data_IF_179038964933
#
_entry.id   IF_179038964933
#
_cell.length_a   1.000
_cell.length_b   1.000
_cell.length_c   1.000
_cell.angle_alpha   90.00
_cell.angle_beta   90.00
_cell.angle_gamma   90.00
#
_symmetry.space_group_name_H-M   'P 1'
#
loop_
_entity.id
_entity.type
_entity.pdbx_description
1 polymer ?
#
# COMPACT_ATOMS: atom_id res chain seq x y z
N UNK A 1 0.39 34.07 -12.54
CA UNK A 1 -0.68 32.58 -12.56
C UNK A 1 -0.54 32.08 -13.83
N UNK A 2 -0.31 31.77 -14.78
CA UNK A 2 0.17 31.21 -16.20
C UNK A 2 0.88 29.86 -15.94
N UNK A 3 2.39 29.86 -15.19
CA UNK A 3 3.34 28.76 -14.85
C UNK A 3 2.90 28.02 -13.95
N UNK A 4 2.25 28.50 -12.56
CA UNK A 4 1.67 27.99 -11.60
C UNK A 4 0.91 26.84 -12.22
N UNK A 5 -0.30 27.32 -13.06
CA UNK A 5 -1.56 26.47 -13.42
C UNK A 5 -0.16 25.37 -14.34
N UNK A 6 0.59 25.68 -15.03
CA UNK A 6 1.21 24.29 -15.93
C UNK A 6 2.14 23.58 -14.79
N UNK A 7 2.63 23.92 -14.02
CA UNK A 7 3.18 23.40 -12.39
C UNK A 7 2.20 22.53 -12.08
N UNK A 8 0.62 22.71 -11.70
CA UNK A 8 0.23 21.95 -11.06
C UNK A 8 -0.37 21.03 -11.97
N UNK A 9 -0.64 21.16 -13.46
CA UNK A 9 -1.42 20.27 -14.14
C UNK A 9 -0.13 18.98 -14.68
N UNK A 10 0.66 19.25 -14.39
CA UNK A 10 2.12 18.55 -14.11
C UNK A 10 2.30 17.64 -12.64
N UNK A 11 1.34 18.33 -12.06
CA UNK A 11 1.97 17.95 -10.40
C UNK A 11 0.86 16.73 -10.26
N UNK A 12 -0.09 17.19 -10.69
CA UNK A 12 -1.65 15.92 -10.51
C UNK A 12 -1.09 14.42 -11.06
N UNK A 13 -0.79 14.57 -12.22
CA UNK A 13 -0.42 12.73 -12.14
C UNK A 13 0.82 12.52 -11.80
N UNK A 14 1.79 13.44 -11.64
CA UNK A 14 3.01 12.80 -10.47
C UNK A 14 2.72 12.60 -9.38
N UNK A 15 1.50 13.08 -8.89
CA UNK A 15 1.00 12.89 -7.25
C UNK A 15 0.39 11.53 -7.27
N UNK A 16 -0.37 11.16 -8.46
CA UNK A 16 -1.01 10.25 -8.57
C UNK A 16 -0.37 8.88 -8.77
N UNK A 17 0.37 9.37 -9.42
CA UNK A 17 1.87 7.91 -9.62
C UNK A 17 2.12 7.49 -8.01
N UNK A 18 2.37 8.45 -7.28
CA UNK A 18 3.61 8.63 -6.16
C UNK A 18 2.28 8.12 -5.13
N UNK A 19 1.25 8.72 -4.86
CA UNK A 19 0.34 8.05 -4.26
C UNK A 19 0.00 6.90 -4.66
N UNK A 20 -0.25 6.35 -5.67
CA UNK A 20 -0.48 4.53 -5.95
C UNK A 20 0.55 4.21 -5.74
N UNK A 21 1.72 4.43 -5.85
CA UNK A 21 2.80 3.49 -5.75
C UNK A 21 2.82 3.73 -3.64
N UNK A 22 2.45 4.58 -3.22
CA UNK A 22 2.72 5.12 -1.67
C UNK A 22 2.05 4.13 -0.76
N UNK A 23 0.21 4.07 -1.82
CA UNK A 23 -0.54 3.18 -1.21
C UNK A 23 -0.07 1.77 -1.34
N UNK A 24 0.34 0.89 -2.32
CA UNK A 24 0.66 -0.46 -2.33
C UNK A 24 1.80 -0.67 -1.66
N UNK A 25 2.59 0.47 -1.21
CA UNK A 25 4.21 0.05 -0.42
C UNK A 25 3.85 0.01 0.83
N UNK A 26 2.50 0.98 1.60
CA UNK A 26 2.24 0.95 2.88
C UNK A 26 1.13 0.16 3.38
N UNK A 27 0.20 -0.82 2.48
CA UNK A 27 -0.73 -1.86 2.81
C UNK A 27 0.78 -2.75 2.91
N UNK A 28 1.02 -3.06 1.64
CA UNK A 28 2.07 -4.17 2.33
C UNK A 28 3.29 -4.08 3.35
N UNK A 29 3.66 -3.03 3.82
CA UNK A 29 4.70 -2.51 4.85
C UNK A 29 3.41 -2.82 6.05
N UNK A 30 2.58 -2.40 6.21
CA UNK A 30 1.50 -2.50 7.39
C UNK A 30 0.73 -4.15 7.66
N UNK A 31 0.79 -4.60 6.09
CA UNK A 31 0.65 -5.97 6.69
C UNK A 31 1.44 -6.71 7.01
N UNK A 32 2.69 -6.43 6.41
CA UNK A 32 4.10 -7.50 7.14
C UNK A 32 4.26 -6.74 8.55
N UNK A 33 4.42 -5.84 8.99
CA UNK A 33 4.35 -5.21 10.33
C UNK A 33 3.13 -6.00 11.18
N UNK A 34 2.13 -6.05 10.77
CA UNK A 34 1.12 -6.95 11.64
C UNK A 34 1.23 -8.71 11.51
N UNK A 35 1.87 -8.84 10.66
CA UNK A 35 2.36 -10.34 10.74
C UNK A 35 3.32 -10.73 11.47
N UNK A 36 4.15 -9.70 11.79
CA UNK A 36 5.58 -9.90 12.64
C UNK A 36 5.11 -9.41 14.31
N UNK A 37 4.04 -8.81 14.23
CA UNK A 37 3.49 -7.91 15.81
C UNK A 37 2.62 -9.89 16.22
N UNK A 38 2.46 -10.75 15.51
CA UNK A 38 1.80 -11.73 16.22
C UNK A 38 3.16 -12.58 16.79
N UNK A 39 4.74 -12.33 16.63
CA UNK A 39 5.46 -12.78 17.95
C UNK A 39 5.86 -14.18 17.45
N UNK A 40 5.59 -14.71 16.62
CA UNK A 40 5.79 -15.95 15.79
C UNK A 40 6.61 -15.77 15.20
N UNK A 41 7.58 -17.20 15.27
CA UNK A 41 8.87 -17.48 13.97
C UNK A 41 8.42 -18.62 13.19
N UNK A 42 7.48 -19.49 13.28
CA UNK A 42 6.59 -20.25 12.13
C UNK A 42 5.45 -19.76 12.04
N UNK A 43 4.81 -20.38 11.10
CA UNK A 43 3.25 -20.17 10.35
C UNK A 43 3.08 -21.32 9.71
N UNK A 44 2.18 -22.33 10.37
CA UNK A 44 1.45 -23.41 9.83
C UNK A 44 -0.04 -22.82 9.05
N UNK A 45 -0.33 -22.94 7.87
CA UNK A 45 -1.29 -22.69 7.00
C UNK A 45 -2.34 -24.12 6.56
N UNK A 46 -3.37 -23.85 6.29
CA UNK A 46 -4.72 -24.53 5.86
C UNK A 46 -4.55 -25.04 4.30
N UNK A 47 -4.41 -25.79 3.90
CA UNK A 47 -4.49 -26.68 2.57
C UNK A 47 -5.59 -26.37 1.50
N UNK A 48 -5.90 -25.19 0.79
CA UNK A 48 -6.88 -24.55 -0.07
C UNK A 48 -5.89 -23.89 -1.15
N UNK A 49 -6.09 -24.53 -2.34
CA UNK A 49 -5.45 -23.67 -3.89
C UNK A 49 -5.77 -22.38 -3.82
N UNK A 50 -6.67 -22.28 -3.35
CA UNK A 50 -7.24 -20.38 -2.92
C UNK A 50 -6.64 -19.88 -1.80
N UNK A 51 -5.81 -20.78 -1.48
CA UNK A 51 -5.34 -19.97 0.13
C UNK A 51 -3.91 -19.70 -0.38
N UNK A 52 -3.62 -19.54 -1.82
CA UNK A 52 -2.36 -19.01 -1.92
C UNK A 52 -2.57 -17.78 -2.24
N UNK A 53 -3.76 -16.78 -2.44
CA UNK A 53 -3.89 -15.29 -2.68
C UNK A 53 -5.14 -14.72 -1.39
N UNK A 54 -5.41 -15.65 -0.99
CA UNK A 54 -6.52 -15.41 0.35
C UNK A 54 -6.47 -15.85 1.54
N UNK A 55 -5.98 -15.09 2.45
CA UNK A 55 -5.81 -15.37 3.90
C UNK A 55 -7.01 -15.95 4.92
N UNK A 56 -7.76 -16.19 4.17
CA UNK A 56 -9.12 -16.86 4.92
C UNK A 56 -9.71 -17.57 3.59
N UNK A 57 -10.08 -19.19 4.40
CA UNK A 57 -10.89 -20.21 3.72
C UNK A 57 -10.31 -21.76 3.44
N UNK A 58 -8.99 -21.30 3.59
CA UNK A 58 -8.26 -22.73 4.16
C UNK A 58 -7.87 -22.75 5.48
N UNK A 59 -8.89 -24.27 5.82
CA UNK A 59 -8.75 -23.98 7.69
C UNK A 59 -8.14 -25.55 8.20
N UNK A 60 -7.68 -25.33 8.90
CA UNK A 60 -6.72 -27.15 9.94
C UNK A 60 -7.49 -27.17 10.51
N UNK A 61 -7.70 -28.36 11.42
CA UNK A 61 -8.34 -28.52 12.83
C UNK A 61 -7.54 -27.66 14.01
N UNK A 62 -8.03 -27.96 14.76
CA UNK A 62 -7.62 -27.17 15.89
C UNK A 62 -6.57 -28.11 16.82
N UNK A 63 -6.80 -29.38 16.46
CA UNK A 63 -5.93 -30.58 17.09
C UNK A 63 -4.37 -30.56 16.79
N UNK A 64 -4.24 -29.75 15.35
CA UNK A 64 -3.04 -29.99 15.35
C UNK A 64 -2.16 -28.52 16.11
N UNK A 65 -3.19 -27.76 16.67
CA UNK A 65 -2.65 -27.29 17.76
C UNK A 65 -1.68 -28.08 18.60
N UNK A 66 -2.37 -28.21 19.28
CA UNK A 66 -1.29 -29.37 20.83
C UNK A 66 -0.77 -30.43 19.63
N UNK A 67 -0.77 -31.01 18.80
CA UNK A 67 0.08 -31.47 18.07
C UNK A 67 1.36 -31.12 17.98
N UNK A 68 1.15 -29.69 17.66
CA UNK A 68 2.18 -28.60 17.17
C UNK A 68 3.42 -28.36 18.55
N UNK A 69 2.05 -27.85 19.42
CA UNK A 69 2.99 -27.88 20.65
C UNK A 69 3.78 -28.76 21.50
N UNK A 70 3.63 -29.91 21.04
CA UNK A 70 4.65 -31.49 21.82
C UNK A 70 5.98 -31.63 20.79
N UNK A 71 6.10 -30.58 20.04
CA UNK A 71 7.14 -30.83 18.77
C UNK A 71 8.19 -30.06 19.71
N UNK A 72 9.81 -30.65 19.31
CA UNK A 72 10.89 -30.14 19.81
C UNK A 72 11.55 -28.97 19.21
N UNK A 73 12.13 -28.56 20.56
CA UNK A 73 11.60 -26.83 19.83
C UNK A 73 10.59 -26.18 19.99
N UNK A 74 9.41 -26.34 20.10
CA UNK A 74 8.40 -25.78 19.86
C UNK A 74 7.69 -25.01 21.54
N UNK A 75 7.87 -23.68 22.04
CA UNK A 75 8.02 -23.12 23.13
C UNK A 75 6.20 -22.98 23.25
N UNK A 76 5.67 -22.69 21.67
CA UNK A 76 3.95 -22.32 21.94
C UNK A 76 3.64 -22.59 20.93
N UNK A 77 2.48 -23.33 20.82
CA UNK A 77 1.74 -23.15 19.56
C UNK A 77 0.50 -22.21 19.77
N UNK A 78 -0.38 -21.35 18.94
CA UNK A 78 -1.80 -20.61 19.24
C UNK A 78 -2.26 -20.40 17.37
N UNK A 79 -3.33 -21.20 17.89
CA UNK A 79 -4.56 -21.19 16.55
C UNK A 79 -5.27 -20.36 16.24
N UNK A 80 -5.28 -19.46 14.53
CA UNK A 80 -5.78 -18.44 14.87
C UNK A 80 -7.03 -18.62 14.02
N UNK A 81 -8.59 -17.97 13.93
CA UNK A 81 -9.10 -18.43 12.63
C UNK A 81 -9.50 -16.82 12.08
N UNK A 82 -9.15 -16.29 10.81
CA UNK A 82 -9.65 -15.16 10.30
C UNK A 82 -10.57 -15.24 9.50
N UNK A 83 -11.53 -14.04 9.71
CA UNK A 83 -12.78 -13.94 8.40
C UNK A 83 -12.60 -12.69 8.00
N UNK A 84 -12.81 -12.68 6.66
CA UNK A 84 -12.50 -11.58 5.74
C UNK A 84 -13.93 -10.91 5.60
N UNK A 85 -13.88 -9.74 6.61
CA UNK A 85 -15.67 -8.83 6.25
C UNK A 85 -15.80 -7.83 5.11
N UNK A 86 -14.57 -7.01 5.06
CA UNK A 86 -14.71 -6.56 3.59
C UNK A 86 -13.24 -6.05 3.40
N UNK A 87 -12.45 -6.50 2.30
CA UNK A 87 -11.01 -6.12 2.03
C UNK A 87 -11.24 -4.79 2.35
N UNK A 88 -9.97 -4.20 3.04
CA UNK A 88 -8.62 -5.07 3.92
C UNK A 88 -9.50 -5.66 5.05
N UNK A 89 -10.34 -5.28 5.63
CA UNK A 89 -10.42 -4.91 7.30
C UNK A 89 -11.09 -7.25 7.44
N UNK A 90 -10.32 -7.51 8.36
CA UNK A 90 -10.67 -8.61 8.48
C UNK A 90 -10.78 -8.93 10.38
N UNK A 91 -11.61 -9.95 10.78
CA UNK A 91 -11.87 -10.36 11.90
C UNK A 91 -11.24 -11.34 12.07
N UNK A 92 -10.38 -11.24 13.70
CA UNK A 92 -9.54 -12.61 14.44
C UNK A 92 -10.19 -12.57 15.26
N UNK A 93 -10.26 -14.31 15.01
CA UNK A 93 -10.68 -15.14 16.64
C UNK A 93 -9.31 -15.65 17.41
N UNK A 94 -9.21 -15.35 18.49
CA UNK A 94 -7.83 -15.80 19.01
C UNK A 94 -8.51 -16.42 20.65
N UNK A 95 -7.60 -17.31 20.91
CA UNK A 95 -7.45 -17.47 22.05
C UNK A 95 -6.63 -16.54 23.16
N UNK A 96 -7.36 -15.55 23.86
CA UNK A 96 -6.59 -14.01 24.25
C UNK A 96 -5.46 -14.14 24.99
N UNK A 97 -5.44 -15.15 26.15
CA UNK A 97 -4.50 -15.80 26.71
C UNK A 97 -3.31 -16.46 26.37
N UNK A 98 -3.44 -17.34 25.65
CA UNK A 98 -2.46 -18.06 24.57
C UNK A 98 -1.73 -16.67 23.60
N UNK A 99 -2.71 -16.12 23.00
CA UNK A 99 -2.39 -14.90 21.96
C UNK A 99 -1.39 -14.14 22.46
N UNK A 100 -1.88 -13.23 23.55
CA UNK A 100 -1.43 -12.02 24.46
C UNK A 100 0.12 -12.79 24.96
N UNK A 101 0.08 -14.06 25.49
CA UNK A 101 1.65 -14.25 25.84
C UNK A 101 2.57 -14.77 24.88
N UNK A 102 2.31 -14.90 23.34
CA UNK A 102 3.29 -15.03 22.10
C UNK A 102 3.41 -14.00 21.82
N UNK A 103 2.51 -13.10 21.47
CA UNK A 103 2.36 -11.43 21.05
C UNK A 103 3.29 -10.62 21.93
N UNK A 104 3.37 -11.07 22.87
CA UNK A 104 4.04 -10.16 23.99
C UNK A 104 3.17 -9.23 24.78
N UNK A 105 1.88 -9.46 24.46
CA UNK A 105 0.56 -8.47 25.41
C UNK A 105 0.36 -7.71 24.51
N UNK A 106 -1.21 -7.30 24.94
CA UNK A 106 -1.61 -5.82 23.86
C UNK A 106 -1.34 -5.06 24.58
N UNK A 107 -1.12 -3.64 23.93
CA UNK A 107 -0.87 -2.57 24.60
C UNK A 107 -2.03 -1.70 24.82
N UNK A 108 -3.19 -1.74 25.84
CA UNK A 108 -4.31 -1.38 25.55
C UNK A 108 -4.26 0.34 25.95
N UNK A 109 -4.77 1.28 25.31
CA UNK A 109 -5.15 2.66 24.72
C UNK A 109 -6.57 2.82 25.98
N UNK A 110 -7.58 2.15 25.84
CA UNK A 110 -8.85 2.60 26.61
C UNK A 110 -9.45 1.06 26.64
N UNK A 111 -10.44 0.63 27.99
CA UNK A 111 -10.79 -0.33 28.16
C UNK A 111 -10.13 -1.46 28.61
N UNK A 112 -10.10 -2.82 28.35
CA UNK A 112 -9.55 -4.01 28.77
C UNK A 112 -9.85 -5.47 27.86
N UNK A 113 -9.21 -6.28 28.59
CA UNK A 113 -9.59 -8.35 27.89
C UNK A 113 -10.98 -8.09 27.69
N UNK A 114 -11.32 -9.34 26.57
CA UNK A 114 -13.06 -10.15 26.82
C UNK A 114 -13.07 -10.42 28.20
N UNK A 115 -14.25 -10.09 28.55
CA UNK A 115 -15.04 -10.46 29.74
C UNK A 115 -16.56 -11.44 29.57
N UNK A 116 -16.95 -11.19 27.86
CA UNK A 116 -18.04 -12.15 27.85
C UNK A 116 -17.58 -12.69 26.44
N UNK A 117 -18.96 -13.12 25.86
CA UNK A 117 -18.37 -13.82 24.20
C UNK A 117 -18.95 -12.65 23.38
N UNK A 118 -19.43 -12.13 23.44
CA UNK A 118 -19.60 -10.40 22.47
C UNK A 118 -18.74 -9.47 22.43
N UNK A 119 -17.82 -9.26 23.64
CA UNK A 119 -16.90 -8.93 23.43
C UNK A 119 -15.56 -8.20 22.30
N UNK A 120 -15.39 -7.55 21.70
CA UNK A 120 -14.33 -7.07 20.86
C UNK A 120 -13.33 -6.52 21.36
N UNK A 121 -12.26 -6.30 20.94
CA UNK A 121 -10.87 -5.63 20.77
C UNK A 121 -10.98 -4.94 19.59
N UNK A 122 -10.54 -3.64 19.33
CA UNK A 122 -10.59 -3.28 18.18
C UNK A 122 -8.99 -2.41 18.12
N UNK A 123 -8.19 -1.75 17.32
CA UNK A 123 -7.04 -1.53 17.29
C UNK A 123 -7.52 0.30 17.07
N UNK A 124 -6.27 1.21 17.37
CA UNK A 124 -6.44 2.79 17.07
C UNK A 124 -7.14 2.93 15.98
N UNK A 125 -6.70 2.25 14.65
CA UNK A 125 -6.60 2.72 13.33
C UNK A 125 -8.15 2.73 13.11
N UNK A 126 -9.07 1.53 13.61
CA UNK A 126 -10.18 1.11 13.25
C UNK A 126 -11.23 2.23 14.31
N UNK A 127 -10.71 2.00 15.38
CA UNK A 127 -11.73 2.76 16.03
C UNK A 127 -11.34 4.41 16.01
N UNK A 128 -10.53 5.15 15.18
CA UNK A 128 -10.46 6.25 14.50
C UNK A 128 -11.08 6.15 13.54
N UNK A 129 -11.30 5.28 12.36
CA UNK A 129 -12.09 5.63 10.96
C UNK A 129 -13.58 5.29 11.36
N UNK A 130 -13.90 4.45 12.30
CA UNK A 130 -15.17 4.34 12.67
C UNK A 130 -15.99 4.74 13.59
N UNK A 131 -15.32 5.97 14.47
CA UNK A 131 -15.29 6.65 15.54
C UNK A 131 -16.05 6.12 16.68
N UNK A 132 -15.00 4.82 16.87
CA UNK A 132 -15.56 3.69 17.84
C UNK A 132 -14.55 3.82 18.95
N UNK A 133 -15.27 3.90 20.35
CA UNK A 133 -14.77 3.79 21.62
C UNK A 133 -14.83 2.75 22.17
N UNK A 134 -14.13 1.95 23.39
CA UNK A 134 -14.85 1.26 24.47
C UNK A 134 -15.66 1.75 25.05
N UNK A 135 -16.47 0.73 25.34
CA UNK A 135 -17.70 0.83 25.58
C UNK A 135 -19.18 0.93 24.66
N UNK A 136 -18.61 1.35 23.22
CA UNK A 136 -19.80 1.17 22.32
C UNK A 136 -20.14 -0.06 22.23
N UNK A 137 -21.32 -0.04 21.43
CA UNK A 137 -21.88 -0.98 20.80
C UNK A 137 -21.74 -1.00 19.38
N UNK A 138 -21.36 -1.87 18.41
CA UNK A 138 -21.31 -2.05 17.09
C UNK A 138 -22.16 -3.14 16.29
N UNK A 139 -22.68 -2.46 15.08
CA UNK A 139 -23.13 -4.18 14.75
C UNK A 139 -22.13 -4.67 13.50
N UNK A 140 -21.44 -6.11 13.44
CA UNK A 140 -20.99 -6.86 13.00
C UNK A 140 -21.09 -7.75 12.48
N UNK A 141 -21.03 -8.56 11.10
CA UNK A 141 -21.30 -9.70 10.55
C UNK A 141 -23.09 -10.15 11.27
N UNK A 142 -23.73 -9.16 11.09
CA UNK A 142 -25.04 -9.36 11.83
C UNK A 142 -25.38 -9.59 12.72
N UNK A 143 -24.30 -8.73 14.11
CA UNK A 143 -24.49 -9.16 15.13
C UNK A 143 -24.43 -8.19 16.16
N UNK A 144 -24.57 -7.88 17.53
CA UNK A 144 -24.12 -6.55 18.24
C UNK A 144 -23.06 -6.93 18.92
N UNK A 145 -22.01 -5.99 19.23
CA UNK A 145 -20.16 -6.76 19.75
C UNK A 145 -20.31 -5.37 20.35
N UNK A 146 -19.74 -6.11 21.66
CA UNK A 146 -19.22 -4.59 22.84
C UNK A 146 -17.72 -4.14 22.48
N UNK A 147 -17.33 -3.27 22.05
CA UNK A 147 -16.04 -3.07 21.72
C UNK A 147 -15.31 -3.00 23.74
N UNK A 148 -14.96 -3.92 23.94
CA UNK A 148 -14.45 -3.67 25.18
C UNK A 148 -12.72 -3.21 25.62
N UNK A 149 -12.59 -2.96 24.30
CA UNK A 149 -10.93 -2.31 24.50
C UNK A 149 -10.68 -2.00 23.43
N UNK A 150 -9.12 -1.28 23.01
CA UNK A 150 -8.94 -0.39 22.12
C UNK A 150 -7.48 -0.85 22.45
N UNK A 151 -6.98 -1.24 21.31
CA UNK A 151 -5.11 -1.36 21.54
C UNK A 151 -4.23 -0.75 20.69
N UNK A 152 -3.17 -0.49 20.90
CA UNK A 152 -2.01 0.06 20.00
C UNK A 152 -2.04 -1.22 18.33
N UNK A 153 -2.13 -0.37 17.54
CA UNK A 153 -2.00 -1.09 16.20
C UNK A 153 -0.85 -1.72 16.04
N UNK A 154 -0.54 -2.46 14.89
CA UNK A 154 0.62 -3.34 14.38
C UNK A 154 0.41 -5.12 15.03
N UNK A 155 -0.57 -5.52 15.73
CA UNK A 155 -0.59 -7.04 15.87
C UNK A 155 -1.82 -7.36 14.94
N UNK A 156 -1.88 -8.45 14.51
CA UNK A 156 -2.14 -9.76 13.60
C UNK A 156 -3.19 -8.81 12.57
N UNK A 157 -4.11 -8.33 13.19
CA UNK A 157 -5.42 -7.51 12.62
C UNK A 157 -5.97 -6.47 13.41
N UNK A 158 -6.61 -5.65 12.73
CA UNK A 158 -7.73 -4.74 13.54
C UNK A 158 -8.83 -5.21 14.40
N UNK A 159 -9.40 -6.08 14.10
CA UNK A 159 -10.55 -6.60 15.15
C UNK A 159 -10.03 -7.65 15.66
N UNK A 160 -10.44 -7.79 17.01
CA UNK A 160 -10.23 -9.15 17.58
C UNK A 160 -11.50 -9.44 18.60
N UNK A 161 -11.74 -11.34 18.51
CA UNK A 161 -12.77 -11.66 19.10
C UNK A 161 -12.59 -13.02 19.30
N UNK A 162 -13.41 -13.42 20.18
CA UNK A 162 -13.21 -14.56 21.06
C UNK A 162 -13.21 -15.72 19.74
N UNK A 163 -12.21 -16.43 19.51
CA UNK A 163 -11.38 -17.91 19.15
C UNK A 163 -13.12 -18.95 18.84
N UNK A 164 -13.97 -18.83 19.95
CA UNK A 164 -14.66 -19.80 19.61
C UNK A 164 -16.24 -19.39 19.24
N UNK A 165 -16.23 -18.07 19.43
CA UNK A 165 -17.66 -17.61 18.83
C UNK A 165 -16.94 -17.06 17.58
N UNK A 166 -16.35 -16.42 17.11
CA UNK A 166 -15.80 -16.77 15.40
C UNK A 166 -15.94 -18.19 14.74
N UNK A 167 -15.52 -18.80 15.27
CA UNK A 167 -15.73 -20.24 14.83
C UNK A 167 -17.24 -20.57 14.74
N UNK A 168 -18.16 -20.42 15.93
CA UNK A 168 -19.29 -20.78 15.75
C UNK A 168 -20.24 -19.48 14.63
N UNK A 169 -19.96 -18.86 14.51
CA UNK A 169 -20.59 -17.97 13.65
C UNK A 169 -19.89 -18.04 11.81
N UNK A 170 -18.88 -18.38 11.74
CA UNK A 170 -18.29 -18.79 10.41
C UNK A 170 -18.63 -20.91 10.06
N UNK A 171 -19.44 -20.83 11.02
CA UNK A 171 -19.36 -22.55 10.89
C UNK A 171 -18.28 -23.57 10.64
N UNK A 172 -17.34 -22.82 11.60
CA UNK A 172 -15.96 -23.36 11.32
C UNK A 172 -15.28 -24.16 12.73
N UNK A 173 -16.51 -24.73 13.58
CA UNK A 173 -16.20 -24.95 14.84
C UNK A 173 -14.85 -26.35 14.91
N UNK A 174 -14.16 -26.03 16.17
CA UNK A 174 -12.84 -26.60 16.00
C UNK A 174 -11.65 -26.23 14.87
N UNK A 175 -11.96 -25.24 14.01
CA UNK A 175 -10.82 -25.19 12.72
C UNK A 175 -10.50 -24.22 13.11
N UNK A 176 -9.15 -23.35 12.66
CA UNK A 176 -8.12 -22.33 12.70
C UNK A 176 -8.01 -22.57 11.17
N UNK A 177 -7.43 -20.90 10.45
CA UNK A 177 -6.95 -20.66 9.63
C UNK A 177 -5.36 -20.94 9.60
N UNK A 178 -5.03 -20.79 10.44
CA UNK A 178 -3.14 -20.64 11.05
C UNK A 178 -3.14 -21.38 11.90
N UNK A 179 -1.87 -21.33 12.74
CA UNK A 179 -1.10 -21.97 13.64
C UNK A 179 0.47 -21.37 13.59
N UNK A 180 -0.06 -20.34 14.58
CA UNK A 180 1.50 -19.81 14.85
C UNK A 180 2.22 -20.40 16.22
N UNK A 181 3.50 -20.72 15.72
CA UNK A 181 4.71 -21.38 16.15
C UNK A 181 5.63 -20.34 16.95
N UNK A 182 6.09 -20.66 18.52
CA UNK A 182 6.89 -19.25 19.23
C UNK A 182 7.96 -21.06 19.54
N UNK A 183 9.04 -20.33 18.90
CA UNK A 183 9.93 -21.46 19.44
C UNK A 183 11.43 -21.08 20.24
N UNK A 184 11.96 -22.26 20.93
CA UNK A 184 12.84 -21.56 22.32
C UNK A 184 14.04 -21.06 21.92
N UNK A 185 14.36 -20.92 20.77
CA UNK A 185 15.28 -20.41 20.37
C UNK A 185 15.08 -20.06 18.09
N UNK A 186 14.87 -18.96 18.03
CA UNK A 186 15.07 -18.81 16.68
C UNK A 186 15.53 -19.35 15.66
N UNK A 187 16.84 -19.51 16.40
CA UNK A 187 18.08 -20.39 15.22
C UNK A 187 17.95 -21.66 14.93
N UNK A 188 16.61 -21.94 15.72
CA UNK A 188 16.02 -23.52 15.22
C UNK A 188 15.18 -23.41 14.07
N UNK A 189 14.84 -22.04 13.66
CA UNK A 189 13.40 -22.36 12.59
C UNK A 189 13.66 -23.49 11.70
N UNK A 190 14.80 -23.13 11.32
CA UNK A 190 15.13 -23.94 9.67
C UNK A 190 14.86 -25.51 10.06
N UNK A 191 15.68 -25.51 10.83
CA UNK A 191 15.76 -27.15 11.16
C UNK A 191 14.16 -28.01 11.84
N UNK A 192 13.57 -27.19 12.77
CA UNK A 192 11.86 -27.51 13.11
C UNK A 192 10.83 -27.36 11.80
N UNK A 193 10.99 -26.45 10.50
CA UNK A 193 10.08 -26.70 9.42
C UNK A 193 10.52 -27.36 8.75
N UNK A 194 12.05 -28.27 8.65
CA UNK A 194 12.80 -28.64 7.75
C UNK A 194 11.38 -30.66 8.53
N UNK A 195 11.78 -30.73 9.78
CA UNK A 195 11.11 -31.90 10.58
C UNK A 195 9.76 -31.52 10.77
N UNK A 196 8.96 -30.21 10.65
CA UNK A 196 7.46 -30.20 10.27
C UNK A 196 6.82 -30.62 8.79
N UNK A 197 7.62 -30.51 7.82
CA UNK A 197 7.52 -30.60 6.34
C UNK A 197 7.53 -31.96 6.14
N UNK A 198 8.38 -32.72 6.64
CA UNK A 198 8.16 -34.22 6.92
C UNK A 198 6.98 -35.22 7.16
N UNK A 199 6.77 -34.36 8.61
CA UNK A 199 5.30 -35.01 9.39
C UNK A 199 4.07 -34.01 8.60
N UNK A 200 3.82 -33.38 8.04
CA UNK A 200 3.04 -32.78 7.42
C UNK A 200 3.34 -32.09 5.95
N UNK A 201 3.67 -32.68 5.19
CA UNK A 201 4.17 -32.64 3.70
C UNK A 201 2.80 -31.96 2.97
N UNK A 202 1.49 -32.14 3.21
CA UNK A 202 0.43 -30.98 2.98
C UNK A 202 0.29 -30.30 3.23
N UNK A 203 1.01 -29.56 4.18
CA UNK A 203 0.42 -28.14 4.54
C UNK A 203 1.33 -27.30 4.72
N UNK A 204 1.44 -26.07 3.95
CA UNK A 204 2.13 -24.86 3.41
C UNK A 204 2.70 -24.24 5.32
N UNK A 205 4.45 -24.70 4.92
CA UNK A 205 4.75 -24.26 6.83
C UNK A 205 6.26 -22.91 5.98
N UNK A 206 6.01 -22.10 6.39
CA UNK A 206 6.87 -21.23 6.66
C UNK A 206 7.46 -20.45 7.81
N UNK A 207 8.66 -19.95 7.49
CA UNK A 207 9.18 -18.88 8.48
C UNK A 207 8.32 -17.79 8.43
N UNK A 208 7.98 -16.87 10.04
CA UNK A 208 7.95 -15.55 9.60
C UNK A 208 8.67 -14.62 8.91
N UNK A 209 9.80 -14.30 8.34
CA UNK A 209 10.43 -14.08 7.27
C UNK A 209 10.34 -14.23 5.80
N UNK A 210 9.73 -15.53 5.55
CA UNK A 210 9.45 -16.38 4.11
C UNK A 210 8.49 -15.79 3.97
N UNK A 211 7.01 -15.96 4.87
CA UNK A 211 5.96 -15.38 5.14
C UNK A 211 5.56 -13.64 4.23
N UNK A 212 6.65 -13.03 5.30
CA UNK A 212 6.35 -11.52 5.27
C UNK A 212 7.78 -11.11 3.69
N UNK A 213 8.53 -12.41 3.50
CA UNK A 213 9.27 -11.53 2.11
C UNK A 213 8.08 -12.10 1.00
N UNK A 214 7.30 -13.06 1.11
CA UNK A 214 5.93 -13.32 0.09
C UNK A 214 4.99 -12.32 -0.22
N UNK A 215 4.69 -11.39 0.79
CA UNK A 215 3.90 -10.44 0.85
C UNK A 215 5.02 -9.18 0.33
N UNK A 216 5.13 -8.99 -1.10
CA UNK A 216 5.89 -7.73 -1.52
C UNK A 216 4.81 -7.17 -3.13
N UNK A 217 4.88 -6.09 -3.50
CA UNK A 217 4.63 -5.95 -4.55
C UNK A 217 4.49 -6.89 -5.58
N UNK A 218 6.21 -7.18 -5.79
CA UNK A 218 6.23 -8.33 -7.15
C UNK A 218 5.80 -9.72 -7.17
N UNK A 219 4.95 -10.21 -5.85
CA UNK A 219 4.79 -11.64 -5.78
C UNK A 219 3.17 -11.22 -5.79
N UNK A 220 2.57 -10.51 -5.46
CA UNK A 220 0.94 -10.32 -5.49
C UNK A 220 0.62 -10.09 -6.67
N UNK A 221 -0.02 -11.38 -7.23
CA UNK A 221 -0.62 -10.94 -8.87
C UNK A 221 -1.37 -9.73 -9.16
N UNK A 222 -1.40 -9.03 -10.26
CA UNK A 222 -1.92 -8.31 -10.45
C UNK A 222 -1.29 -6.88 -10.12
N UNK A 223 -0.69 -6.92 -8.69
CA UNK A 223 -0.47 -5.24 -8.43
C UNK A 223 1.02 -4.61 -9.06
N UNK A 224 1.75 -5.66 -10.05
CA UNK A 224 2.94 -5.08 -10.40
C UNK A 224 2.60 -4.75 -12.02
N UNK A 225 1.65 -5.17 -12.30
CA UNK A 225 1.30 -4.85 -14.16
C UNK A 225 -0.21 -3.54 -13.29
N UNK A 226 -0.85 -3.81 -12.43
CA UNK A 226 -1.32 -2.61 -12.16
C UNK A 226 -0.74 -1.16 -11.76
N UNK A 227 -0.07 -1.38 -11.51
CA UNK A 227 1.17 -0.29 -11.14
C UNK A 227 1.05 0.56 -12.37
N UNK A 228 2.12 -0.63 -13.32
CA UNK A 228 2.66 -0.22 -14.41
C UNK A 228 1.81 0.53 -15.48
N UNK A 229 0.12 -0.03 -15.70
CA UNK A 229 -0.65 0.77 -16.33
C UNK A 229 -1.22 1.85 -15.60
N UNK A 230 -0.76 2.54 -14.63
CA UNK A 230 -1.27 3.61 -13.98
C UNK A 230 -0.03 4.32 -14.13
N UNK A 231 0.69 4.33 -14.33
CA UNK A 231 2.19 4.80 -14.42
C UNK A 231 2.31 5.00 -16.04
N UNK A 232 2.25 4.07 -16.88
CA UNK A 232 2.04 4.48 -18.12
C UNK A 232 0.66 5.44 -18.63
N UNK A 233 -0.45 5.38 -18.16
CA UNK A 233 -1.73 6.25 -17.90
C UNK A 233 -1.07 7.62 -17.55
N UNK A 234 -0.34 7.95 -16.47
CA UNK A 234 0.40 8.82 -15.95
C UNK A 234 1.76 9.70 -16.79
N UNK A 235 1.91 8.60 -17.61
CA UNK A 235 2.97 9.22 -18.71
C UNK A 235 2.18 9.65 -19.84
N UNK A 236 0.88 8.97 -20.34
CA UNK A 236 0.43 10.28 -21.45
C UNK A 236 -0.40 11.00 -21.33
N UNK A 237 -1.07 11.12 -20.00
CA UNK A 237 -1.38 11.99 -19.50
C UNK A 237 -0.32 13.70 -19.52
N UNK A 238 1.01 13.21 -18.52
CA UNK A 238 1.67 14.11 -18.81
C UNK A 238 2.30 14.55 -20.03
N UNK A 239 2.81 13.40 -20.78
CA UNK A 239 3.03 14.12 -22.16
C UNK A 239 2.04 14.95 -22.57
N UNK A 240 0.60 14.71 -23.13
CA UNK A 240 -0.44 15.52 -23.59
C UNK A 240 -0.78 17.25 -22.68
N UNK A 241 -0.29 17.12 -21.42
CA UNK A 241 -0.26 18.41 -21.04
C UNK A 241 0.73 19.44 -20.78
N UNK A 242 2.05 19.13 -21.01
CA UNK A 242 3.43 19.13 -21.21
C UNK A 242 3.12 19.81 -23.01
N UNK A 243 2.53 18.82 -24.17
CA UNK A 243 2.48 18.99 -25.35
C UNK A 243 1.66 20.78 -25.47
N UNK A 244 0.43 20.15 -24.80
CA UNK A 244 -0.68 21.60 -25.13
C UNK A 244 -0.13 22.60 -24.27
N UNK A 245 -0.14 22.72 -23.47
CA UNK A 245 0.54 23.48 -22.34
C UNK A 245 2.07 24.25 -23.05
N UNK A 246 3.15 23.82 -23.70
CA UNK A 246 4.03 24.12 -24.30
C UNK A 246 3.80 25.02 -26.33
N UNK A 247 2.60 24.38 -26.75
CA UNK A 247 1.69 24.84 -27.79
C UNK A 247 1.51 26.21 -27.85
N UNK A 248 0.68 26.24 -26.60
CA UNK A 248 -0.30 27.49 -26.03
C UNK A 248 1.31 28.72 -25.50
N UNK A 249 2.50 28.24 -24.92
CA UNK A 249 3.38 28.99 -24.89
C UNK A 249 3.66 29.60 -26.13
N UNK A 250 4.06 28.97 -27.15
CA UNK A 250 5.08 29.20 -28.24
C UNK A 250 3.77 30.09 -28.99
N UNK A 251 2.53 29.48 -28.98
CA UNK A 251 1.13 30.74 -30.23
C UNK A 251 1.58 31.97 -28.92
N UNK A 252 1.89 32.17 -27.89
CA UNK A 252 1.36 33.70 -27.68
C UNK A 252 3.04 34.18 -27.46
N UNK A 253 3.90 33.87 -28.36
CA UNK A 253 5.16 34.53 -28.13
C UNK A 253 6.10 34.24 -29.48
N UNK A 254 5.20 33.79 -30.44
CA UNK A 254 5.15 34.09 -31.78
C UNK A 254 6.23 34.84 -32.41
N UNK A 255 5.93 35.93 -31.97
CA UNK A 255 6.25 37.32 -31.96
C UNK A 255 7.59 37.61 -32.01
N UNK A 256 8.52 37.27 -30.38
CA UNK A 256 9.53 36.98 -30.34
C UNK A 256 10.28 36.24 -30.26
N UNK A 257 9.79 35.28 -30.41
CA UNK A 257 10.59 33.81 -31.65
C UNK A 257 10.99 34.25 -32.92
N UNK A 258 9.75 35.24 -33.73
CA UNK A 258 10.02 35.53 -34.85
C UNK A 258 11.38 36.74 -34.85
N UNK A 259 11.46 37.74 -33.83
CA UNK A 259 12.30 38.37 -33.46
C UNK A 259 13.92 37.65 -33.50
N UNK A 260 13.83 36.75 -32.52
CA UNK A 260 14.99 35.97 -32.38
C UNK A 260 15.50 35.03 -33.72
N UNK A 261 14.61 35.17 -34.13
CA UNK A 261 15.31 34.25 -35.66
C UNK A 261 15.56 35.38 -37.27
N UNK A 262 15.22 36.25 -36.81
CA UNK A 262 15.40 37.54 -37.60
C UNK A 262 17.07 37.65 -37.04
N UNK A 263 17.27 37.91 -35.91
CA UNK A 263 18.98 38.41 -35.29
C UNK A 263 19.48 37.14 -35.74
N UNK A 264 19.19 36.49 -36.41
CA UNK A 264 20.17 35.20 -37.12
C UNK A 264 19.67 34.03 -35.81
N UNK A 265 18.68 33.75 -34.72
CA UNK A 265 18.70 32.37 -34.06
C UNK A 265 18.81 31.40 -35.02
N UNK A 266 19.39 30.04 -34.54
CA UNK A 266 19.14 28.91 -35.13
C UNK A 266 18.15 28.14 -34.80
N UNK A 267 17.32 27.36 -36.01
CA UNK A 267 16.34 26.26 -35.47
C UNK A 267 16.47 25.84 -34.05
N UNK A 268 17.88 25.29 -33.99
CA UNK A 268 18.13 24.09 -32.97
C UNK A 268 18.85 25.20 -31.13
N UNK A 269 18.54 26.03 -31.56
CA UNK A 269 18.53 27.31 -30.27
C UNK A 269 16.76 27.80 -30.08
N UNK A 270 16.64 27.89 -30.91
CA UNK A 270 14.91 27.77 -30.48
C UNK A 270 14.01 26.62 -29.81
N UNK A 271 14.52 25.64 -30.88
CA UNK A 271 14.11 24.31 -30.08
C UNK A 271 14.79 24.17 -28.78
N UNK A 272 15.83 24.22 -28.50
CA UNK A 272 16.53 24.23 -27.21
C UNK A 272 15.60 24.84 -26.04
N UNK A 273 15.92 26.56 -26.70
CA UNK A 273 15.01 27.10 -25.59
C UNK A 273 13.52 26.44 -24.95
N UNK A 274 12.91 26.22 -26.05
CA UNK A 274 11.32 25.38 -26.05
C UNK A 274 11.56 24.20 -24.79
N UNK A 275 12.30 23.49 -25.21
CA UNK A 275 12.75 22.19 -24.40
C UNK A 275 12.98 22.47 -23.07
N UNK A 276 14.33 23.45 -22.59
CA UNK A 276 14.37 24.07 -21.24
C UNK A 276 13.45 24.21 -20.47
N UNK A 277 12.60 24.81 -21.28
CA UNK A 277 11.48 25.95 -20.53
C UNK A 277 10.52 24.52 -20.14
N UNK A 278 10.56 23.86 -21.15
CA UNK A 278 9.55 22.37 -20.41
C UNK A 278 10.11 21.12 -19.22
N UNK A 279 11.51 21.33 -19.52
CA UNK A 279 12.50 21.13 -18.60
C UNK A 279 12.10 21.34 -17.31
N UNK A 280 12.08 22.87 -17.34
CA UNK A 280 12.24 23.44 -16.16
C UNK A 280 10.69 23.12 -15.60
N UNK A 281 9.33 23.27 -16.76
CA UNK A 281 8.32 23.29 -15.94
C UNK A 281 8.27 21.34 -15.58
N UNK A 282 8.59 20.27 -15.91
CA UNK A 282 8.87 19.35 -15.57
C UNK A 282 9.32 19.09 -14.11
N UNK A 283 10.27 20.09 -14.09
CA UNK A 283 11.53 19.48 -12.45
C UNK A 283 10.04 20.58 -11.37
N UNK A 284 9.59 21.56 -11.86
CA UNK A 284 9.09 21.90 -10.52
C UNK A 284 7.25 21.55 -10.40
N UNK A 285 6.58 21.07 -11.86
CA UNK A 285 5.47 20.25 -11.75
C UNK A 285 5.89 18.65 -10.94
N UNK A 286 7.17 18.56 -11.17
CA UNK A 286 7.33 17.13 -9.94
C UNK A 286 7.60 17.10 -8.57
N UNK A 287 8.10 18.63 -8.07
CA UNK A 287 8.71 19.21 -6.78
C UNK A 287 7.08 19.43 -6.19
N UNK A 288 6.12 19.87 -7.16
CA UNK A 288 4.74 20.70 -6.97
C UNK A 288 3.96 19.04 -5.94
N UNK A 289 4.28 18.28 -7.41
CA UNK A 289 3.69 16.43 -7.13
C UNK A 289 3.79 16.00 -5.75
N UNK A 290 5.41 15.93 -5.65
CA UNK A 290 5.79 15.23 -4.69
C UNK A 290 5.53 16.04 -3.30
N UNK A 291 5.15 17.18 -3.30
CA UNK A 291 4.92 18.29 -2.18
C UNK A 291 3.07 18.07 -2.11
N UNK A 292 2.40 17.67 -2.74
CA UNK A 292 0.84 17.33 -3.02
C UNK A 292 0.93 15.97 -2.35
N UNK A 293 1.38 14.62 -2.81
CA UNK A 293 1.61 13.35 -2.26
C UNK A 293 1.22 13.68 -0.62
N UNK A 294 2.52 14.27 0.19
CA UNK A 294 2.29 14.23 1.46
C UNK A 294 1.36 14.59 1.93
N UNK A 295 0.38 15.76 1.20
CA UNK A 295 -0.60 16.16 1.53
C UNK A 295 -1.87 15.25 1.17
N UNK A 296 -2.06 14.29 0.43
CA UNK A 296 -2.67 13.17 0.42
C UNK A 296 -2.42 12.03 0.73
N UNK A 297 -1.29 11.77 1.58
CA UNK A 297 -0.92 10.78 2.65
C UNK A 297 -1.55 11.22 3.66
N UNK A 298 -1.89 12.59 4.16
CA UNK A 298 -2.13 13.50 5.59
C UNK A 298 -3.72 13.09 5.40
N UNK A 299 -4.22 13.63 3.96
CA UNK A 299 -5.83 13.24 4.09
C UNK A 299 -6.12 12.21 4.37
N UNK A 300 -5.42 11.01 3.50
CA UNK A 300 -5.54 9.67 3.77
C UNK A 300 -5.49 8.74 4.63
N UNK A 301 -4.67 9.44 5.98
CA UNK A 301 -4.56 8.87 7.21
C UNK A 301 -5.58 9.63 8.25
N UNK A 302 -5.98 10.39 7.58
CA UNK A 302 -6.84 11.26 8.54
C UNK A 302 -8.59 10.37 8.31
N UNK A 303 -8.63 10.23 6.98
CA UNK A 303 -10.13 9.67 6.78
C UNK A 303 -10.60 8.55 6.57
N UNK A 304 -9.19 7.46 6.36
CA UNK A 304 -9.12 6.32 6.44
C UNK A 304 -7.93 5.24 7.14
N UNK A 305 -7.88 5.40 8.28
CA UNK A 305 -6.64 4.92 8.67
C UNK A 305 -6.18 3.52 9.08
N UNK A 306 -7.40 2.85 9.33
CA UNK A 306 -7.14 1.31 9.25
C UNK A 306 -7.85 0.45 7.92
N UNK A 307 -8.26 0.98 6.88
CA UNK A 307 -8.42 0.89 5.50
C UNK A 307 -7.22 0.20 4.86
N UNK A 308 -6.99 2.24 4.24
CA UNK A 308 -5.42 2.56 3.50
C UNK A 308 -4.47 3.14 4.37
N UNK A 309 -3.17 2.47 4.08
CA UNK A 309 -2.13 2.66 4.93
C UNK A 309 -1.29 3.34 3.96
N UNK A 310 -0.90 4.65 3.69
CA UNK A 310 0.26 5.14 2.72
C UNK A 310 1.18 5.69 3.35
N UNK A 311 2.80 4.55 2.40
CA UNK A 311 3.91 4.90 2.58
C UNK A 311 4.56 5.69 2.06
N UNK A 312 5.29 6.69 2.16
CA UNK A 312 6.20 7.78 1.21
C UNK A 312 7.63 6.75 0.33
N UNK A 313 7.64 6.67 -0.37
CA UNK A 313 8.73 5.52 -0.94
C UNK A 313 9.71 6.97 -1.75
N UNK A 314 10.73 7.15 -0.80
CA UNK A 314 11.87 7.99 -1.24
C UNK A 314 12.74 7.46 -3.20
N UNK A 315 12.44 6.40 -3.02
CA UNK A 315 13.14 5.87 -4.23
C UNK A 315 11.92 6.39 -5.57
N UNK A 316 10.84 6.22 -5.33
CA UNK A 316 10.29 6.79 -6.94
C UNK A 316 10.36 8.16 -7.28
N UNK A 317 11.13 9.41 -6.37
CA UNK A 317 11.14 10.34 -6.25
C UNK A 317 11.77 10.51 -7.53
N UNK A 318 13.04 10.20 -7.41
CA UNK A 318 14.07 10.30 -8.95
C UNK A 318 13.41 9.78 -10.26
N UNK A 319 12.54 8.56 -9.99
CA UNK A 319 11.91 7.65 -11.22
C UNK A 319 10.96 8.65 -11.70
N UNK A 320 9.97 9.33 -10.95
CA UNK A 320 9.27 9.47 -11.07
C UNK A 320 9.74 11.33 -11.68
N UNK A 321 10.77 11.81 -11.61
CA UNK A 321 11.38 12.79 -12.27
C UNK A 321 11.57 12.84 -13.52
N UNK A 322 12.11 11.80 -13.46
CA UNK A 322 12.88 11.19 -15.09
C UNK A 322 12.05 10.55 -15.97
N UNK A 323 11.38 9.89 -15.95
CA UNK A 323 9.62 9.56 -16.39
C UNK A 323 8.75 11.06 -16.92
N UNK A 324 8.77 12.46 -15.88
CA UNK A 324 8.53 13.50 -16.32
C UNK A 324 9.09 14.27 -16.85
N UNK A 325 10.18 14.13 -16.88
CA UNK A 325 11.34 14.73 -17.56
C UNK A 325 11.49 14.36 -19.40
N UNK A 326 11.62 13.38 -19.34
CA UNK A 326 11.47 12.63 -20.84
C UNK A 326 9.91 12.88 -21.01
N UNK A 327 8.94 12.49 -20.77
CA UNK A 327 7.33 13.31 -20.89
C UNK A 327 7.50 14.58 -21.33
N UNK A 328 8.11 15.29 -20.94
CA UNK A 328 8.17 16.69 -21.11
C UNK A 328 9.14 17.43 -22.13
N UNK A 329 10.43 16.62 -22.63
CA UNK A 329 11.07 16.83 -23.45
C UNK A 329 10.47 16.23 -25.14
N UNK A 330 10.03 15.40 -24.92
CA UNK A 330 9.27 14.98 -26.20
C UNK A 330 7.90 15.62 -26.34
N UNK A 331 7.39 15.95 -25.18
CA UNK A 331 6.02 16.86 -25.42
C UNK A 331 6.07 17.85 -26.11
N UNK A 332 7.54 18.81 -25.81
CA UNK A 332 8.05 19.69 -26.61
C UNK A 332 8.48 20.07 -27.23
N UNK A 333 8.93 18.51 -28.23
CA UNK A 333 9.40 18.42 -29.46
C UNK A 333 8.59 19.22 -30.46
N UNK A 334 7.26 18.05 -30.79
CA UNK A 334 6.33 18.95 -31.48
C UNK A 334 6.26 20.39 -31.50
N UNK A 335 5.45 21.40 -30.44
CA UNK A 335 5.55 22.80 -30.43
C UNK A 335 6.87 23.28 -30.68
N UNK A 336 8.19 23.26 -30.19
CA UNK A 336 9.20 23.48 -30.46
C UNK A 336 9.70 23.30 -32.11
N UNK A 337 9.70 22.39 -32.57
CA UNK A 337 9.64 22.33 -33.85
C UNK A 337 8.82 22.96 -34.63
N UNK A 338 7.81 23.09 -34.35
CA UNK A 338 6.53 23.79 -35.39
C UNK A 338 7.14 25.53 -35.21
N UNK A 339 7.35 25.75 -34.32
CA UNK A 339 8.04 27.16 -33.41
C UNK A 339 9.44 27.36 -34.37
N UNK A 340 10.69 26.43 -34.38
CA UNK A 340 11.66 26.71 -34.96
C UNK A 340 11.32 26.58 -36.72
N UNK A 341 10.04 26.53 -37.60
CA UNK A 341 10.13 26.22 -38.53
C UNK A 341 9.29 27.35 -39.37
N UNK A 342 8.70 28.33 -38.36
CA UNK A 342 7.85 29.44 -38.51
C UNK A 342 8.99 30.17 -39.30
N UNK A 343 8.45 30.90 -40.60
CA UNK A 343 8.56 32.19 -41.13
C UNK A 343 8.85 33.03 -40.13
N UNK A 344 9.66 33.63 -40.57
CA UNK A 344 10.15 35.25 -39.20
C UNK A 344 9.17 36.64 -39.86
N UNK A 345 9.00 36.57 -41.63
CA UNK A 345 8.21 37.03 -41.95
C UNK A 345 6.47 37.23 -41.88
N UNK A 346 5.94 36.26 -41.19
CA UNK A 346 4.53 35.79 -40.97
C UNK A 346 4.50 36.07 -39.51
N UNK A 347 5.13 35.85 -38.85
CA UNK A 347 5.64 35.88 -37.29
C UNK A 347 5.72 37.20 -36.74
N UNK A 348 6.19 38.44 -37.53
CA UNK A 348 6.18 39.67 -37.37
C UNK A 348 4.82 40.24 -37.94
N UNK A 349 4.48 39.46 -38.89
CA UNK A 349 2.73 40.27 -39.23
C UNK A 349 1.90 39.60 -38.25
N UNK A 350 1.47 38.71 -37.97
CA UNK A 350 1.03 38.93 -36.43
C UNK A 350 0.24 39.86 -35.68
N UNK A 351 -0.60 40.26 -35.94
CA UNK A 351 -1.10 41.05 -35.14
C UNK A 351 -2.11 40.34 -33.39
#
# INVERSE_FOLDING_TARGET
MRSLLSFLLIGVPVTLILTLVGLTHGMIEDSQQRQRGSGADIVVRGTNAAAAINFSGATLSEKFVDFLQKQSHVEMAVGVLSHNIQLPLTVTGIDLERFTAMAGGFTYIAGGPFRKPNDMIVDRYYSAERHVHAGDTIMLMNRPWHVCGVIEAGKLSHIFVELKVLQELDSSTGKVSQIFLKLDNPSNTAAVIQALKEKLPEYPIYSMEELTSMINVNNIAGVKEFTWVVVGIGVVIGFAVVCLSMYMAVLQRTREIGILKSLGGSNGFILGIVVMEAMLLGVGGTLLGIAMSFGAKWLIHTLVPASIQMAIVPVWWPIALSITLASAAFGALYPGLRAAHHDPIEALAYE
#
